data_IF_704686834932
#
_entry.id   IF_704686834932
#
_cell.length_a   1.000
_cell.length_b   1.000
_cell.length_c   1.000
_cell.angle_alpha   90.00
_cell.angle_beta   90.00
_cell.angle_gamma   90.00
#
_symmetry.space_group_name_H-M   'P 1'
#
loop_
_entity.id
_entity.type
_entity.pdbx_description
1 polymer ?
#
# COMPACT_ATOMS: atom_id res chain seq x y z
N UNK A 1 20.48 -19.00 9.16
CA UNK A 1 18.63 -18.71 8.59
C UNK A 1 19.13 -18.41 6.89
N UNK A 2 18.08 -18.74 6.02
CA UNK A 2 18.58 -18.45 5.15
C UNK A 2 17.74 -17.11 4.53
N UNK A 3 18.29 -16.06 3.45
CA UNK A 3 17.53 -14.49 2.90
C UNK A 3 16.42 -14.53 3.08
N UNK A 4 15.37 -15.46 3.48
CA UNK A 4 13.64 -15.96 3.23
C UNK A 4 13.21 -14.89 4.33
N UNK A 5 13.64 -14.57 5.79
CA UNK A 5 12.99 -14.30 6.59
C UNK A 5 12.15 -12.83 6.45
N UNK A 6 12.94 -11.93 6.39
CA UNK A 6 12.90 -10.36 5.67
C UNK A 6 12.06 -10.20 4.46
N UNK A 7 12.64 -11.27 3.40
CA UNK A 7 12.23 -10.89 2.12
C UNK A 7 10.40 -11.79 2.28
N UNK A 8 10.37 -12.58 2.77
CA UNK A 8 9.39 -13.36 2.87
C UNK A 8 8.54 -12.48 3.64
N UNK A 9 8.53 -11.96 4.64
CA UNK A 9 7.45 -11.07 5.65
C UNK A 9 7.42 -9.74 4.32
N UNK A 10 8.61 -8.93 4.16
CA UNK A 10 7.94 -7.72 3.33
C UNK A 10 7.03 -8.37 1.71
N UNK A 11 7.40 -9.29 1.41
CA UNK A 11 6.59 -10.15 0.45
C UNK A 11 5.33 -10.97 0.62
N UNK A 12 4.97 -10.88 1.74
CA UNK A 12 3.61 -11.65 2.57
C UNK A 12 2.45 -11.12 1.71
N UNK A 13 1.60 -11.27 1.68
CA UNK A 13 0.07 -10.91 0.65
C UNK A 13 -0.91 -10.86 1.70
N UNK A 14 -0.80 -10.88 3.02
CA UNK A 14 -1.55 -10.86 4.21
C UNK A 14 -0.63 -10.89 5.36
N UNK A 15 -1.76 -9.83 6.71
CA UNK A 15 -1.01 -9.71 7.56
C UNK A 15 -1.06 -10.89 8.26
N UNK A 16 -1.80 -11.52 8.02
CA UNK A 16 -1.77 -13.31 8.99
C UNK A 16 -0.36 -13.75 8.45
N UNK A 17 -0.23 -13.85 7.06
CA UNK A 17 1.18 -14.83 6.77
C UNK A 17 2.62 -13.88 7.49
N UNK A 18 2.20 -12.35 7.17
CA UNK A 18 3.61 -11.61 8.23
C UNK A 18 3.75 -12.06 9.48
N UNK A 19 2.27 -11.77 10.33
CA UNK A 19 2.20 -12.20 11.47
C UNK A 19 3.06 -13.24 11.99
N UNK A 20 2.95 -14.48 11.47
CA UNK A 20 3.47 -15.74 11.41
C UNK A 20 5.41 -15.62 11.36
N UNK A 21 5.55 -14.55 10.49
CA UNK A 21 6.81 -15.09 10.04
C UNK A 21 7.57 -14.25 10.98
N UNK A 22 6.87 -13.02 12.02
CA UNK A 22 7.73 -12.19 13.05
C UNK A 22 7.24 -12.83 14.77
N UNK A 23 6.07 -13.75 14.70
CA UNK A 23 6.24 -14.68 15.41
C UNK A 23 7.26 -15.65 15.95
N UNK A 24 7.57 -16.06 14.28
CA UNK A 24 8.61 -17.23 14.04
C UNK A 24 9.94 -16.75 14.38
N UNK A 25 10.47 -15.43 14.01
CA UNK A 25 11.42 -14.60 14.82
C UNK A 25 10.97 -14.19 16.16
N UNK A 26 10.18 -13.60 16.71
CA UNK A 26 10.30 -12.93 17.83
C UNK A 26 10.18 -12.07 17.85
N UNK A 27 9.99 -10.92 16.87
CA UNK A 27 10.40 -9.84 16.23
C UNK A 27 9.13 -8.94 17.00
N UNK A 28 9.48 -8.17 17.58
CA UNK A 28 8.43 -6.77 17.73
C UNK A 28 8.01 -5.67 16.76
N UNK A 29 9.59 -5.18 15.93
CA UNK A 29 9.42 -4.07 15.45
C UNK A 29 10.27 -4.87 13.79
N UNK A 30 9.91 -3.64 12.80
CA UNK A 30 9.70 -3.76 11.52
C UNK A 30 10.38 -2.04 10.79
N UNK A 31 11.43 -2.14 10.42
CA UNK A 31 12.39 -1.13 9.35
C UNK A 31 11.44 -1.16 8.22
N UNK A 32 10.71 -0.42 7.56
CA UNK A 32 11.12 0.26 6.14
C UNK A 32 11.58 1.13 5.79
N UNK A 33 12.06 0.93 4.54
CA UNK A 33 12.49 2.47 3.69
C UNK A 33 11.87 2.48 2.30
N UNK A 34 11.84 3.63 1.55
CA UNK A 34 11.29 3.73 0.56
C UNK A 34 11.76 2.92 -0.69
N UNK A 35 13.38 2.56 -0.81
CA UNK A 35 13.36 1.83 -1.90
C UNK A 35 12.95 0.78 -1.74
N UNK A 36 12.47 -0.42 -1.01
CA UNK A 36 12.24 -1.54 -0.94
C UNK A 36 10.77 -2.06 -1.58
N UNK A 37 10.05 -0.50 -1.77
CA UNK A 37 8.58 -0.94 -2.39
C UNK A 37 9.17 -0.67 -4.16
N UNK A 38 10.22 0.17 -4.25
CA UNK A 38 10.48 0.90 -5.67
C UNK A 38 11.85 0.18 -6.32
N UNK A 39 12.96 1.04 -5.95
CA UNK A 39 14.39 0.34 -6.65
C UNK A 39 14.77 -1.14 -6.31
N UNK A 40 14.41 -1.97 -5.16
CA UNK A 40 15.00 -2.66 -4.47
C UNK A 40 13.46 -4.10 -4.48
N UNK A 41 12.56 -3.59 -5.43
CA UNK A 41 11.51 -4.73 -5.37
C UNK A 41 11.96 -5.80 -5.98
N UNK A 42 12.52 -5.55 -6.85
CA UNK A 42 13.21 -6.85 -7.99
C UNK A 42 13.96 -7.32 -6.68
N UNK A 43 15.08 -7.17 -6.01
CA UNK A 43 15.74 -8.29 -5.32
C UNK A 43 14.79 -8.66 -4.21
N UNK A 44 14.10 -7.98 -3.70
CA UNK A 44 13.03 -8.56 -2.53
C UNK A 44 12.52 -9.71 -3.43
N UNK A 45 11.73 -9.42 -4.27
CA UNK A 45 11.20 -10.71 -5.00
C UNK A 45 12.04 -11.40 -5.08
N UNK A 46 13.08 -11.63 -5.98
CA UNK A 46 14.15 -12.76 -6.12
C UNK A 46 14.66 -13.59 -4.94
N UNK A 47 14.67 -12.64 -3.58
CA UNK A 47 15.28 -13.28 -2.41
C UNK A 47 14.33 -14.16 -1.20
N UNK A 48 13.10 -13.72 -2.21
CA UNK A 48 12.04 -13.94 -1.42
C UNK A 48 11.94 -15.73 -2.04
N UNK A 49 11.68 -15.64 -3.56
CA UNK A 49 11.44 -16.47 -4.11
C UNK A 49 12.46 -16.69 -5.21
N UNK A 50 13.51 -17.55 -5.94
CA UNK A 50 14.40 -17.37 -6.77
C UNK A 50 13.67 -17.37 -8.14
N UNK A 51 12.65 -18.27 -8.32
CA UNK A 51 11.98 -18.45 -9.89
C UNK A 51 10.30 -17.21 -10.03
N UNK A 52 10.02 -16.56 -8.78
CA UNK A 52 9.36 -15.30 -8.93
C UNK A 52 10.11 -14.17 -9.23
N UNK A 53 10.20 -13.52 -11.04
CA UNK A 53 10.19 -12.70 -10.90
C UNK A 53 9.29 -11.02 -9.96
N UNK A 54 9.93 -9.93 -10.20
CA UNK A 54 9.00 -8.47 -10.00
C UNK A 54 7.40 -8.66 -10.77
N UNK A 55 7.38 -9.10 -12.27
CA UNK A 55 6.12 -9.41 -13.12
C UNK A 55 4.94 -9.18 -12.48
N UNK A 56 4.72 -9.89 -11.33
CA UNK A 56 3.21 -10.11 -10.66
C UNK A 56 3.12 -8.69 -9.85
N UNK A 57 3.68 -7.75 -9.98
CA UNK A 57 4.08 -6.95 -9.00
C UNK A 57 3.88 -5.48 -9.90
N UNK A 58 4.99 -5.47 -11.09
CA UNK A 58 5.42 -4.11 -11.07
C UNK A 58 5.24 -4.43 -13.36
N UNK A 59 4.45 -3.77 -13.84
CA UNK A 59 4.88 -4.01 -15.06
C UNK A 59 5.49 -2.34 -15.80
N UNK A 60 6.46 -3.11 -16.60
CA UNK A 60 6.90 -2.24 -17.95
C UNK A 60 6.39 -1.91 -18.87
N UNK A 61 5.95 -0.54 -19.45
CA UNK A 61 4.87 0.05 -20.04
C UNK A 61 5.74 1.08 -21.52
N UNK A 62 5.82 1.25 -22.37
CA UNK A 62 6.57 1.73 -23.52
C UNK A 62 5.53 2.85 -23.76
N UNK A 63 5.97 3.90 -23.75
CA UNK A 63 4.96 4.82 -25.14
C UNK A 63 5.81 5.62 -25.67
N UNK A 64 4.99 6.04 -27.09
CA UNK A 64 6.01 7.22 -27.78
C UNK A 64 5.81 8.29 -27.32
N UNK A 65 7.72 8.89 -27.56
CA UNK A 65 7.65 10.17 -26.91
C UNK A 65 7.13 11.37 -27.91
N UNK A 66 6.36 12.48 -27.52
CA UNK A 66 5.77 13.36 -28.23
C UNK A 66 6.96 14.46 -28.69
N UNK A 67 7.90 14.19 -28.20
CA UNK A 67 9.23 15.40 -28.52
C UNK A 67 10.48 14.61 -29.88
N UNK A 68 10.56 12.98 -29.38
CA UNK A 68 11.34 12.59 -30.44
C UNK A 68 10.78 11.58 -31.36
N UNK A 69 10.03 11.47 -31.02
CA UNK A 69 8.86 10.91 -32.33
C UNK A 69 8.79 9.33 -32.08
N UNK A 70 9.46 7.76 -32.59
CA UNK A 70 9.64 7.44 -32.58
C UNK A 70 10.56 6.25 -31.38
N UNK A 71 11.61 7.33 -30.33
CA UNK A 71 12.04 7.18 -29.02
C UNK A 71 10.83 6.46 -28.11
N UNK A 72 10.67 5.29 -27.49
CA UNK A 72 9.83 4.75 -26.83
C UNK A 72 10.66 5.22 -25.20
N UNK A 73 9.74 5.95 -24.94
CA UNK A 73 9.87 6.27 -22.96
C UNK A 73 9.45 4.96 -22.40
N UNK A 74 9.75 4.41 -21.10
CA UNK A 74 9.47 3.40 -20.52
C UNK A 74 8.85 3.75 -19.34
N UNK A 75 7.55 3.51 -19.19
CA UNK A 75 7.66 3.57 -17.49
C UNK A 75 7.23 2.59 -16.69
N UNK A 76 7.50 2.19 -15.76
CA UNK A 76 6.79 1.04 -14.84
C UNK A 76 5.55 1.74 -13.91
N UNK A 77 4.89 0.44 -13.73
CA UNK A 77 3.22 0.65 -13.23
C UNK A 77 2.84 -0.27 -12.31
N UNK A 78 2.51 0.33 -11.32
CA UNK A 78 2.14 -1.07 -9.68
C UNK A 78 0.85 -1.80 -10.33
N UNK A 79 1.03 -3.44 -10.51
CA UNK A 79 -0.14 -4.40 -10.41
C UNK A 79 -1.11 -4.71 -9.11
N UNK A 80 -1.97 -4.66 -9.22
CA UNK A 80 -3.07 -5.58 -7.96
C UNK A 80 -2.27 -5.92 -6.55
N UNK A 81 -1.46 -6.59 -7.15
CA UNK A 81 -0.50 -7.97 -6.20
C UNK A 81 0.53 -6.69 -5.39
N UNK A 82 0.93 -5.59 -5.68
CA UNK A 82 2.04 -4.71 -5.47
C UNK A 82 1.57 -3.93 -4.27
N UNK A 83 -0.14 -3.66 -3.97
CA UNK A 83 -0.53 -3.15 -2.87
C UNK A 83 -1.12 -4.09 -1.76
N UNK A 84 -1.38 -5.70 -1.63
CA UNK A 84 -1.17 -5.96 -1.14
C UNK A 84 0.16 -6.56 0.08
N UNK A 85 1.15 -6.42 -0.81
CA UNK A 85 2.57 -6.54 0.04
C UNK A 85 2.34 -5.86 1.53
N UNK A 86 3.11 -6.65 2.12
CA UNK A 86 3.16 -5.88 3.44
C UNK A 86 4.45 -4.65 3.29
N UNK A 87 5.24 -5.01 2.72
CA UNK A 87 6.02 -3.40 2.55
C UNK A 87 5.04 -2.58 2.09
N UNK A 88 4.31 -2.54 1.24
CA UNK A 88 3.56 -1.46 0.44
C UNK A 88 2.24 -1.25 1.45
N UNK A 89 1.71 -1.87 2.03
CA UNK A 89 0.71 -1.72 3.07
C UNK A 89 1.57 -0.99 4.66
N UNK A 90 2.89 -1.23 4.84
CA UNK A 90 3.36 -0.67 5.91
C UNK A 90 3.95 0.83 5.04
N UNK A 91 4.51 1.06 4.69
CA UNK A 91 5.22 2.42 3.89
C UNK A 91 4.57 3.29 3.71
N UNK A 92 3.69 3.00 1.94
CA UNK A 92 3.33 3.68 1.53
C UNK A 92 1.62 3.86 2.19
N UNK A 93 1.38 3.14 2.86
CA UNK A 93 -0.01 3.50 3.56
C UNK A 93 -0.20 3.59 5.21
N UNK A 94 1.17 3.72 5.63
CA UNK A 94 1.10 3.65 7.00
C UNK A 94 0.28 1.94 8.00
N UNK A 95 -0.06 1.62 7.28
CA UNK A 95 -0.54 0.30 8.01
C UNK A 95 -2.11 0.62 7.55
N UNK A 96 -2.47 1.83 6.92
CA UNK A 96 -4.14 2.11 7.05
C UNK A 96 -4.74 1.64 5.95
N UNK A 97 -6.43 1.57 5.94
CA UNK A 97 -7.02 1.24 4.68
C UNK A 97 -7.04 2.10 3.48
N UNK A 98 -7.01 1.58 2.80
CA UNK A 98 -7.10 2.58 0.86
C UNK A 98 -8.24 2.38 0.44
N UNK A 99 -8.77 3.14 -0.05
CA UNK A 99 -9.98 3.11 -0.69
C UNK A 99 -9.96 3.60 -2.27
N UNK A 100 -9.63 2.98 -3.66
CA UNK A 100 -9.35 3.77 -4.79
C UNK A 100 -9.91 4.76 -5.03
N UNK A 101 -8.87 5.69 -5.34
CA UNK A 101 -9.54 6.60 -6.15
C UNK A 101 -9.27 6.85 -7.45
N UNK A 102 -8.71 7.46 -8.43
CA UNK A 102 -8.58 7.60 -9.53
C UNK A 102 -7.60 6.62 -10.37
N UNK A 103 -8.08 5.68 -10.78
CA UNK A 103 -6.82 4.37 -11.35
C UNK A 103 -6.89 4.76 -12.96
N UNK A 104 -6.14 4.55 -13.25
CA UNK A 104 -5.27 4.50 -14.80
C UNK A 104 -5.61 3.51 -15.16
N UNK A 105 -6.58 3.61 -16.81
CA UNK A 105 -7.02 2.46 -17.55
C UNK A 105 -6.06 2.61 -18.73
N UNK A 106 -5.21 1.75 -18.89
CA UNK A 106 -4.11 1.60 -20.16
C UNK A 106 -4.88 0.67 -21.01
N UNK A 107 -4.55 1.42 -22.42
CA UNK A 107 -4.78 0.05 -23.82
C UNK A 107 -3.38 -0.10 -24.02
N UNK A 108 -2.89 -1.19 -24.36
CA UNK A 108 -1.53 -1.45 -24.72
C UNK A 108 -1.25 -2.54 -26.04
N UNK A 109 -0.43 -2.64 -27.14
CA UNK A 109 -0.12 -3.70 -27.95
C UNK A 109 0.96 -4.35 -27.38
N UNK A 110 1.59 -5.38 -27.87
CA UNK A 110 2.50 -5.53 -27.82
C UNK A 110 3.63 -5.83 -28.83
N UNK A 111 4.70 -5.10 -28.87
CA UNK A 111 5.77 -4.92 -30.25
C UNK A 111 6.60 -5.78 -29.88
N UNK A 112 7.02 -6.62 -30.89
CA UNK A 112 8.20 -7.31 -30.83
C UNK A 112 9.28 -6.93 -31.23
N UNK A 113 10.47 -6.60 -30.90
CA UNK A 113 11.51 -5.92 -31.21
C UNK A 113 12.81 -7.34 -30.53
N UNK A 114 13.64 -8.04 -31.84
CA UNK A 114 14.09 -8.37 -31.23
C UNK A 114 13.88 -10.34 -30.12
N UNK A 115 12.66 -10.38 -30.23
CA UNK A 115 12.17 -11.35 -30.00
C UNK A 115 11.81 -11.21 -28.44
N UNK A 116 11.58 -9.66 -27.89
CA UNK A 116 11.13 -9.55 -26.64
C UNK A 116 9.84 -9.02 -27.18
N UNK A 117 9.03 -8.75 -25.75
CA UNK A 117 7.40 -8.29 -26.07
C UNK A 117 7.56 -7.15 -25.42
N UNK A 118 7.38 -6.41 -26.11
CA UNK A 118 7.12 -4.25 -25.61
C UNK A 118 6.02 -4.35 -25.64
N UNK A 119 5.05 -3.56 -24.55
CA UNK A 119 3.77 -3.56 -23.96
C UNK A 119 3.68 -1.54 -24.47
N UNK A 120 3.13 -1.64 -25.92
CA UNK A 120 3.04 0.21 -25.88
C UNK A 120 1.50 0.42 -25.78
N UNK A 121 1.66 1.56 -25.50
CA UNK A 121 0.69 1.89 -25.27
C UNK A 121 0.21 3.03 -26.16
N UNK A 122 -1.03 2.81 -26.44
CA UNK A 122 -2.04 3.53 -27.45
C UNK A 122 -3.14 4.30 -26.83
N UNK A 123 -3.67 4.14 -25.22
CA UNK A 123 -4.53 5.27 -24.85
C UNK A 123 -4.73 4.62 -23.55
N UNK A 124 -4.92 6.49 -22.69
CA UNK A 124 -4.73 6.45 -21.04
C UNK A 124 -6.06 6.76 -20.60
N UNK A 125 -6.20 6.34 -19.48
CA UNK A 125 -7.63 7.34 -18.97
C UNK A 125 -7.55 7.17 -17.38
N UNK A 126 -7.79 8.30 -16.95
CA UNK A 126 -7.65 8.61 -15.41
C UNK A 126 -9.46 8.28 -15.26
N UNK A 127 -9.93 7.19 -14.33
CA UNK A 127 -11.30 6.77 -14.33
C UNK A 127 -11.52 6.45 -12.79
N UNK A 128 -12.87 6.84 -12.33
CA UNK A 128 -12.93 5.98 -11.11
C UNK A 128 -13.50 4.80 -10.78
N UNK A 129 -13.35 3.79 -9.78
CA UNK A 129 -13.72 2.30 -9.54
C UNK A 129 -14.33 1.99 -10.44
N UNK A 130 -15.44 2.51 -10.44
CA UNK A 130 -16.67 1.97 -11.12
C UNK A 130 -16.66 1.78 -12.16
N UNK A 131 -15.99 3.07 -13.31
CA UNK A 131 -15.81 3.73 -14.80
C UNK A 131 -14.87 2.37 -15.03
N UNK A 132 -13.61 2.29 -14.52
CA UNK A 132 -12.39 1.56 -14.13
C UNK A 132 -13.00 -0.19 -14.36
N UNK A 133 -13.86 -0.67 -13.71
CA UNK A 133 -13.99 -2.13 -13.82
C UNK A 133 -15.10 -2.00 -14.98
N UNK A 134 -15.93 -0.78 -15.29
CA UNK A 134 -16.76 -1.00 -16.61
C UNK A 134 -15.92 -1.02 -18.09
N UNK A 135 -14.83 0.01 -18.38
CA UNK A 135 -13.82 -0.34 -19.21
C UNK A 135 -13.33 -1.19 -19.35
N UNK A 136 -12.53 -2.20 -18.38
CA UNK A 136 -12.08 -3.25 -18.52
C UNK A 136 -12.59 -4.47 -18.96
N UNK A 137 -14.19 -4.28 -18.18
CA UNK A 137 -15.02 -5.44 -18.76
C UNK A 137 -15.69 -5.51 -19.92
N UNK A 138 -15.57 -4.21 -20.27
CA UNK A 138 -16.09 -3.63 -22.00
C UNK A 138 -15.31 -3.66 -23.08
N UNK A 139 -13.73 -3.85 -22.56
CA UNK A 139 -12.65 -4.11 -23.43
C UNK A 139 -12.62 -5.03 -24.65
N UNK A 140 -12.53 -4.37 -26.08
CA UNK A 140 -12.37 -5.12 -27.47
C UNK A 140 -11.00 -4.80 -27.99
N UNK A 141 -10.56 -6.14 -27.95
CA UNK A 141 -9.48 -6.04 -28.60
C UNK A 141 -9.13 -6.00 -30.51
N UNK A 142 -8.52 -4.65 -30.37
CA UNK A 142 -8.56 -4.22 -31.96
C UNK A 142 -9.49 -3.22 -32.45
N UNK A 143 -10.49 -2.61 -31.35
CA UNK A 143 -10.98 -1.77 -32.01
C UNK A 143 -10.13 -0.35 -31.71
N UNK A 144 -9.60 -0.39 -30.93
CA UNK A 144 -8.21 1.46 -30.80
C UNK A 144 -6.80 1.09 -30.78
N UNK A 145 -7.21 -0.54 -31.56
CA UNK A 145 -5.40 -0.83 -32.44
C UNK A 145 -4.49 -1.43 -31.16
N UNK A 146 -5.02 -1.72 -29.94
CA UNK A 146 -4.65 -1.89 -28.73
C UNK A 146 -5.32 -3.81 -28.73
N UNK A 147 -4.20 -4.40 -28.20
CA UNK A 147 -4.66 -6.07 -27.99
C UNK A 147 -5.04 -6.48 -26.91
N UNK A 148 -4.50 -5.79 -25.64
CA UNK A 148 -4.77 -5.78 -24.23
C UNK A 148 -5.15 -4.81 -23.49
N UNK A 149 -6.03 -4.44 -22.10
CA UNK A 149 -6.24 -3.23 -21.26
C UNK A 149 -5.88 -3.83 -20.08
N UNK A 150 -5.53 -3.02 -19.58
CA UNK A 150 -5.22 -3.18 -17.52
C UNK A 150 -5.68 -1.84 -16.99
N UNK A 151 -5.56 -2.11 -15.53
CA UNK A 151 -5.80 -1.49 -14.74
C UNK A 151 -4.81 -1.11 -13.86
N UNK A 152 -3.82 -0.16 -13.86
CA UNK A 152 -2.74 0.11 -13.38
C UNK A 152 -2.64 1.42 -11.99
N UNK A 153 -2.22 0.95 -11.11
CA UNK A 153 -1.93 2.66 -10.35
C UNK A 153 -0.76 3.17 -10.29
N UNK A 154 -0.12 4.07 -9.22
CA UNK A 154 1.41 4.32 -8.99
C UNK A 154 1.19 4.20 -7.38
N UNK A 155 2.66 4.54 -7.04
CA UNK A 155 2.95 3.97 -6.12
C UNK A 155 2.05 4.24 -4.43
N UNK A 156 1.32 5.78 -4.55
CA UNK A 156 0.25 5.23 -3.26
C UNK A 156 -1.00 5.42 -3.93
N UNK A 157 -1.87 5.10 -5.10
CA UNK A 157 -2.72 4.67 -5.35
C UNK A 157 -3.30 3.47 -6.16
N UNK A 158 -3.71 2.99 -5.15
CA UNK A 158 -4.34 1.75 -5.73
C UNK A 158 -5.50 1.44 -6.55
N UNK A 159 -5.14 0.54 -7.20
CA UNK A 159 -6.42 -0.05 -8.24
C UNK A 159 -7.56 -0.80 -7.25
N UNK A 160 -7.32 -0.73 -6.22
CA UNK A 160 -7.82 -1.83 -5.62
C UNK A 160 -8.08 -1.67 -4.21
N UNK A 161 -9.09 -1.86 -3.33
CA UNK A 161 -8.96 -1.93 -2.14
C UNK A 161 -8.09 -2.30 -1.16
N UNK A 162 -6.93 -1.97 -0.20
CA UNK A 162 -6.10 -1.97 0.50
C UNK A 162 -6.60 -2.44 1.96
N UNK A 163 -6.79 -3.36 2.76
CA UNK A 163 -7.19 -3.66 3.91
C UNK A 163 -6.10 -2.63 5.18
N UNK A 164 -6.84 -2.08 6.09
CA UNK A 164 -5.35 -1.91 7.47
C UNK A 164 -4.93 -2.81 7.72
N UNK A 165 -3.62 -2.92 8.62
CA UNK A 165 -3.23 -3.83 9.40
C UNK A 165 -3.65 -3.53 10.68
N UNK A 166 -4.02 -4.14 11.39
CA UNK A 166 -4.60 -4.27 12.04
C UNK A 166 -3.80 -4.64 14.00
N UNK A 167 -2.04 -4.54 13.69
CA UNK A 167 -1.40 -5.38 14.39
C UNK A 167 -0.20 -4.86 14.44
N UNK A 168 -0.48 -3.79 13.31
CA UNK A 168 1.22 -2.91 12.93
C UNK A 168 0.65 -1.43 13.38
N UNK A 169 1.50 -0.55 13.91
CA UNK A 169 1.23 1.04 13.95
C UNK A 169 2.96 1.35 13.62
N UNK A 170 2.61 2.75 13.62
CA UNK A 170 4.08 3.73 12.86
C UNK A 170 4.04 3.72 14.25
N UNK A 171 5.82 4.17 14.55
CA UNK A 171 6.32 4.07 15.93
C UNK A 171 7.19 5.29 15.72
N UNK A 172 8.03 5.60 14.57
CA UNK A 172 8.49 6.55 13.94
C UNK A 172 8.99 6.31 12.77
N UNK A 173 9.30 7.78 12.27
CA UNK A 173 10.00 8.03 10.73
C UNK A 173 10.85 8.93 10.72
N UNK A 174 11.85 8.93 9.77
CA UNK A 174 12.71 9.69 9.31
C UNK A 174 12.47 11.39 8.62
N UNK A 175 13.12 12.07 9.72
CA UNK A 175 12.77 13.76 9.41
C UNK A 175 13.05 13.72 7.77
N UNK A 176 14.03 12.87 7.10
CA UNK A 176 13.73 13.30 5.33
C UNK A 176 13.11 12.44 4.65
N UNK A 177 12.81 13.42 4.00
CA UNK A 177 11.91 12.87 2.42
C UNK A 177 12.72 12.33 1.65
N UNK A 178 12.08 11.50 0.84
CA UNK A 178 12.78 10.51 -0.46
C UNK A 178 12.66 11.87 -1.69
N UNK A 179 13.18 12.32 -2.42
CA UNK A 179 13.08 12.80 -3.53
C UNK A 179 12.11 12.21 -4.34
N UNK A 180 11.20 12.74 -4.46
CA UNK A 180 10.07 12.82 -5.61
C UNK A 180 9.80 10.99 -6.54
N UNK A 181 8.70 11.06 -5.96
CA UNK A 181 7.67 9.90 -6.69
C UNK A 181 6.64 10.88 -7.24
N UNK A 182 7.32 11.20 -8.55
CA UNK A 182 6.10 12.05 -9.30
C UNK A 182 5.01 11.15 -9.61
N UNK A 183 3.99 11.99 -9.31
CA UNK A 183 2.57 11.42 -9.61
C UNK A 183 2.21 11.80 -10.87
N UNK A 184 1.84 11.04 -11.80
CA UNK A 184 2.23 11.15 -13.12
C UNK A 184 0.55 11.98 -13.83
N UNK A 185 -0.13 12.16 -12.70
CA UNK A 185 -1.40 13.15 -13.04
C UNK A 185 -1.09 14.67 -13.09
N UNK A 186 0.03 14.82 -12.68
CA UNK A 186 0.17 16.45 -12.27
C UNK A 186 0.10 17.23 -11.19
N UNK A 187 -0.25 16.07 -10.39
CA UNK A 187 -0.82 16.72 -8.90
C UNK A 187 0.52 16.91 -7.90
N UNK A 188 1.73 17.01 -8.45
CA UNK A 188 2.36 17.57 -7.52
C UNK A 188 3.74 16.30 -7.11
N UNK A 189 4.88 16.68 -6.77
CA UNK A 189 5.69 15.67 -5.56
C UNK A 189 5.45 15.78 -4.60
N UNK A 190 4.93 14.10 -4.25
CA UNK A 190 4.59 13.35 -2.64
C UNK A 190 5.49 13.04 -2.21
N UNK A 191 6.02 13.89 -0.92
CA UNK A 191 7.04 13.06 -0.26
C UNK A 191 6.81 12.02 0.71
N UNK A 192 7.94 11.24 0.50
CA UNK A 192 7.33 9.90 1.71
C UNK A 192 8.82 10.01 2.30
N UNK A 193 8.39 9.91 3.45
CA UNK A 193 9.64 9.71 4.46
C UNK A 193 10.43 7.95 4.29
N UNK A 194 12.12 8.40 4.19
CA UNK A 194 13.11 7.96 3.53
C UNK A 194 12.69 6.40 4.84
N UNK A 195 12.59 6.57 5.95
CA UNK A 195 12.69 5.33 6.82
C UNK A 195 10.90 5.71 7.73
N UNK A 196 10.71 4.60 7.52
CA UNK A 196 9.55 4.00 9.21
C UNK A 196 9.80 3.02 9.69
N UNK A 197 9.38 3.13 10.92
CA UNK A 197 9.55 1.99 12.01
C UNK A 197 8.43 1.39 12.59
N UNK A 198 7.77 0.47 12.31
CA UNK A 198 6.75 0.18 13.02
C UNK A 198 6.62 -1.11 14.25
N UNK A 199 5.75 -0.97 15.01
CA UNK A 199 6.10 -2.13 16.34
C UNK A 199 4.60 -2.67 16.03
N UNK A 200 5.00 -4.25 16.03
CA UNK A 200 3.92 -5.37 15.80
C UNK A 200 3.27 -5.44 17.41
N UNK A 201 1.93 -5.38 17.48
CA UNK A 201 1.05 -5.45 18.71
C UNK A 201 0.00 -6.06 18.80
N UNK A 202 -0.66 -6.42 19.76
CA UNK A 202 -1.96 -7.45 19.59
C UNK A 202 -2.87 -6.46 19.39
N UNK A 203 -3.13 -5.41 19.40
CA UNK A 203 -3.97 -5.02 19.04
C UNK A 203 -5.61 -4.66 20.34
N UNK A 204 -5.90 -3.63 20.40
CA UNK A 204 -7.39 -3.36 21.02
C UNK A 204 -8.46 -3.86 20.19
N UNK A 205 -9.17 -4.32 21.09
CA UNK A 205 -10.68 -5.38 20.09
C UNK A 205 -11.63 -3.73 20.61
N UNK A 206 -12.16 -3.53 19.59
CA UNK A 206 -13.27 -2.78 19.70
C UNK A 206 -14.86 -3.38 18.56
N UNK A 207 -15.95 -3.81 19.80
CA UNK A 207 -17.17 -3.84 19.15
C UNK A 207 -17.65 -3.08 18.54
N UNK A 208 -18.53 -3.26 17.05
CA UNK A 208 -18.87 -2.15 16.19
C UNK A 208 -18.85 -2.75 14.66
N UNK A 209 -19.92 -1.81 13.66
CA UNK A 209 -19.77 -2.03 12.40
C UNK A 209 -19.27 -1.03 11.62
N UNK A 210 -18.75 -1.07 10.62
CA UNK A 210 -18.36 -0.05 9.53
C UNK A 210 -17.25 0.10 9.25
N UNK A 211 -16.72 1.24 9.32
CA UNK A 211 -15.12 2.17 9.40
C UNK A 211 -15.00 2.99 10.71
N UNK A 212 -14.07 2.53 11.73
CA UNK A 212 -13.39 3.03 12.30
C UNK A 212 -11.75 4.07 12.05
N UNK A 213 -11.88 5.54 12.69
CA UNK A 213 -10.91 6.12 12.12
C UNK A 213 -9.87 6.49 13.14
N UNK A 214 -8.82 6.73 13.18
CA UNK A 214 -7.88 7.76 14.22
C UNK A 214 -7.21 8.74 12.82
N UNK A 215 -6.85 9.88 13.93
CA UNK A 215 -6.50 10.59 13.68
C UNK A 215 -4.73 10.34 13.95
N UNK A 216 -3.73 10.85 13.26
CA UNK A 216 -2.54 10.46 14.01
C UNK A 216 -1.32 11.74 13.36
N UNK A 217 -0.67 11.88 14.51
CA UNK A 217 0.49 13.07 14.08
C UNK A 217 1.86 12.07 14.06
N UNK A 218 2.85 12.30 13.28
CA UNK A 218 3.67 11.81 13.23
C UNK A 218 4.96 12.46 14.55
N UNK A 219 5.91 12.32 14.83
CA UNK A 219 7.65 12.81 15.10
C UNK A 219 7.74 13.73 14.33
N UNK A 220 7.76 13.74 12.91
CA UNK A 220 8.31 15.04 11.81
C UNK A 220 6.73 16.10 12.03
N UNK A 221 5.76 15.49 12.61
CA UNK A 221 4.49 16.43 12.59
C UNK A 221 3.84 16.71 11.56
N UNK A 222 4.14 15.56 10.26
CA UNK A 222 3.26 14.64 9.03
C UNK A 222 1.52 14.26 10.40
N UNK A 223 0.67 14.52 9.62
CA UNK A 223 -0.45 13.90 9.94
C UNK A 223 -1.23 12.83 8.96
N UNK A 224 -1.64 11.81 9.45
CA UNK A 224 -2.37 10.86 8.57
C UNK A 224 -3.54 10.07 9.30
N UNK A 225 -4.87 9.86 8.82
CA UNK A 225 -5.51 9.47 9.11
C UNK A 225 -5.77 7.91 8.84
N UNK A 226 -5.26 6.58 10.22
CA UNK A 226 -5.54 5.48 10.05
C UNK A 226 -7.19 4.99 10.27
N UNK A 227 -7.47 4.39 9.04
CA UNK A 227 -9.04 3.90 9.12
C UNK A 227 -8.70 2.22 9.14
N UNK A 228 -9.93 1.76 9.23
CA UNK A 228 -10.13 0.03 9.50
C UNK A 228 -11.35 -0.04 9.27
N UNK A 229 -11.73 -1.05 8.28
CA UNK A 229 -13.39 -2.03 8.18
C UNK A 229 -13.56 -2.96 9.07
N UNK A 230 -14.54 -2.87 10.20
CA UNK A 230 -15.10 -4.06 10.29
C UNK A 230 -14.80 -5.37 10.21
N UNK A 231 -14.58 -6.31 10.88
CA UNK A 231 -14.50 -7.56 10.63
C UNK A 231 -15.98 -8.63 11.55
N UNK A 232 -16.66 -8.99 11.28
CA UNK A 232 -17.61 -9.70 12.07
C UNK A 232 -17.71 -8.74 12.93
N UNK A 233 -18.00 -7.63 12.62
CA UNK A 233 -19.10 -6.66 14.13
C UNK A 233 -17.50 -6.23 15.01
N UNK A 234 -16.14 -6.63 14.62
CA UNK A 234 -15.33 -6.20 15.69
C UNK A 234 -13.80 -5.38 14.66
N UNK A 235 -13.89 -4.44 15.23
CA UNK A 235 -12.16 -3.44 14.87
C UNK A 235 -11.00 -4.33 15.84
N UNK A 236 -9.70 -4.58 15.41
CA UNK A 236 -8.83 -4.92 15.98
C UNK A 236 -7.94 -3.09 15.93
N UNK A 237 -7.87 -2.45 16.78
CA UNK A 237 -6.53 -1.66 16.62
C UNK A 237 -5.37 -1.23 17.17
N UNK A 238 -4.49 -0.28 16.43
CA UNK A 238 -2.93 -0.70 17.22
C UNK A 238 -2.29 0.04 17.47
N UNK A 239 -3.23 1.63 17.68
CA UNK A 239 -3.02 2.93 18.39
C UNK A 239 -3.63 3.07 19.82
N UNK A 240 -3.14 3.16 20.72
CA UNK A 240 -3.61 3.86 21.79
C UNK A 240 -3.77 5.61 21.75
N UNK A 241 -5.07 5.45 22.48
CA UNK A 241 -5.55 7.11 22.38
C UNK A 241 -4.38 7.86 23.53
N UNK A 242 -4.55 7.34 24.52
CA UNK A 242 -4.06 7.67 26.02
C UNK A 242 -2.64 7.05 25.97
N UNK A 243 -1.68 7.07 27.16
CA UNK A 243 -0.41 6.67 27.68
C UNK A 243 0.49 6.23 26.31
N UNK A 244 0.72 6.65 25.09
CA UNK A 244 1.16 6.11 24.50
C UNK A 244 2.95 6.88 24.32
N UNK A 245 3.73 5.87 24.55
CA UNK A 245 4.67 5.98 24.86
C UNK A 245 6.13 6.66 23.91
N UNK A 246 5.47 6.52 22.72
CA UNK A 246 6.21 7.19 21.31
C UNK A 246 5.70 8.29 21.42
N UNK A 247 6.78 9.32 20.19
CA UNK A 247 6.77 10.71 19.86
C UNK A 247 5.41 10.98 18.23
N UNK A 248 5.43 9.57 18.13
CA UNK A 248 3.66 9.11 16.22
C UNK A 248 2.56 9.18 18.22
N UNK A 249 1.65 10.07 17.94
CA UNK A 249 0.46 9.92 18.51
C UNK A 249 -0.59 10.13 17.96
N UNK A 250 -1.86 9.70 18.67
CA UNK A 250 -3.10 10.07 18.40
C UNK A 250 -3.25 11.38 18.70
N UNK A 251 -4.36 12.02 17.66
CA UNK A 251 -4.91 12.96 18.04
C UNK A 251 -6.59 13.20 18.02
N UNK A 252 -6.67 12.26 19.15
CA UNK A 252 -8.01 12.73 19.79
C UNK A 252 -8.14 10.96 19.71
N UNK A 253 -9.39 10.51 19.31
CA UNK A 253 -10.08 9.18 19.94
C UNK A 253 -10.71 8.69 18.99
N UNK A 254 -10.90 7.27 18.54
CA UNK A 254 -11.30 6.49 17.73
C UNK A 254 -12.56 6.76 17.54
N UNK A 255 -13.19 7.05 16.09
CA UNK A 255 -14.53 7.09 15.99
C UNK A 255 -14.87 6.16 14.99
N UNK A 256 -16.20 5.36 15.30
CA UNK A 256 -17.01 4.71 14.14
C UNK A 256 -17.52 5.64 13.57
N UNK A 257 -17.53 6.08 11.57
CA UNK A 257 -18.16 6.70 11.03
C UNK A 257 -19.29 6.53 10.93
N UNK A 258 -20.42 7.27 10.90
CA UNK A 258 -21.77 7.61 11.08
C UNK A 258 -22.77 7.44 12.19
N UNK A 259 -21.26 7.63 13.68
CA UNK A 259 -21.91 7.30 14.93
C UNK A 259 -21.09 8.52 15.43
N UNK A 260 -21.85 9.02 16.67
CA UNK A 260 -21.17 9.88 17.83
C UNK A 260 -19.91 9.30 18.73
N UNK A 261 -20.18 7.63 19.08
CA UNK A 261 -19.25 7.37 19.21
C UNK A 261 -17.51 7.65 19.35
N UNK A 262 -17.36 8.30 20.70
CA UNK A 262 -15.42 8.23 20.66
C UNK A 262 -15.00 7.14 21.31
N UNK A 263 -14.32 7.01 21.56
CA UNK A 263 -13.49 5.35 22.11
C UNK A 263 -11.94 5.88 22.30
N UNK A 264 -11.92 5.68 23.56
CA UNK A 264 -10.37 5.39 24.28
C UNK A 264 -10.10 4.71 24.56
N UNK A 265 -8.61 4.23 23.92
CA UNK A 265 -7.90 3.01 24.23
C UNK A 265 -6.58 3.22 24.54
N UNK A 266 -6.29 2.66 25.75
CA UNK A 266 -5.05 2.81 26.44
C UNK A 266 -4.10 1.75 25.84
N UNK A 267 -2.66 2.11 26.23
CA UNK A 267 -1.41 1.43 25.97
C UNK A 267 -1.62 0.04 26.47
N UNK A 268 -1.95 -0.29 27.73
CA UNK A 268 -2.37 -1.56 27.86
C UNK A 268 -3.25 -2.33 27.52
N UNK A 269 -3.93 -1.68 26.60
CA UNK A 269 -5.13 -2.41 26.17
C UNK A 269 -4.45 -3.07 24.74
N UNK A 270 -3.74 -2.07 23.87
CA UNK A 270 -3.14 -2.57 22.91
C UNK A 270 -2.29 -3.42 23.04
N UNK A 271 -1.53 -3.34 23.81
CA UNK A 271 -0.47 -4.66 24.39
C UNK A 271 -1.27 -6.09 24.77
N UNK A 272 -1.94 -5.84 25.45
CA UNK A 272 -2.26 -7.21 26.13
C UNK A 272 -3.83 -7.62 25.15
N UNK A 273 -4.18 -6.71 24.30
CA UNK A 273 -5.27 -7.52 23.40
C UNK A 273 -6.64 -7.26 23.90
N UNK A 274 -6.79 -6.42 24.66
CA UNK A 274 -8.41 -6.18 25.68
C UNK A 274 -9.61 -5.78 24.68
N UNK A 275 -10.57 -6.25 25.48
CA UNK A 275 -12.21 -5.56 24.40
C UNK A 275 -12.08 -4.55 25.35
N UNK A 276 -12.86 -3.27 24.44
CA UNK A 276 -12.50 -1.50 24.95
C UNK A 276 -14.13 -1.60 24.38
N UNK A 277 -14.37 -0.36 25.10
CA UNK A 277 -16.10 0.25 24.92
C UNK A 277 -17.31 -0.80 25.32
N UNK A 278 -17.43 -1.60 25.73
CA UNK A 278 -18.72 -2.26 25.94
C UNK A 278 -19.56 -1.36 27.01
#
# INVERSE_FOLDING_TARGET
MGPSGAAAFLMADSEQNGSKILDGFNARYVITDTSLGSDKLAAVAIWYDSETSWDPYMKSFFQKSPVYGDQLLRSNRELPPYYQLMMTRLHNFDGSMQIPGNITYLEYYNQNIGGLAYPVITNVRFLNASRAEAAIRSFKPGYTGATDAVLVGDYLHPVEKVPALRHFRLVYESPGNSEALINNDNSGVVSVNFVKVFEYVKGAHIVGDGVIELKVETNTGREFTYKQESINGEFIVPYSTVDNPYDVKSVGNYHILGTNRAIDVSEEDVMQGRTVGG
#
